data_IF_880641796998
#
_entry.id   IF_880641796998
#
_cell.length_a   1.000
_cell.length_b   1.000
_cell.length_c   1.000
_cell.angle_alpha   90.00
_cell.angle_beta   90.00
_cell.angle_gamma   90.00
#
_symmetry.space_group_name_H-M   'P 1'
#
loop_
_entity.id
_entity.type
_entity.pdbx_description
1 polymer ?
#
# COMPACT_ATOMS: atom_id res chain seq x y z
N UNK A 1 -5.75 -4.91 22.95
CA UNK A 1 -5.59 -3.60 22.02
C UNK A 1 -6.62 -3.50 20.94
N UNK A 2 -7.18 -2.78 20.58
CA UNK A 2 -8.23 -2.95 19.65
C UNK A 2 -7.52 -2.27 18.11
N UNK A 3 -7.69 -3.33 17.27
CA UNK A 3 -7.33 -2.94 16.22
C UNK A 3 -8.18 -1.87 15.30
N UNK A 4 -7.45 -1.32 14.26
CA UNK A 4 -8.20 -0.28 13.66
C UNK A 4 -8.24 -1.18 12.13
N UNK A 5 -9.63 -0.86 11.75
CA UNK A 5 -9.67 -1.37 10.18
C UNK A 5 -10.06 -0.07 9.53
N UNK A 6 -9.31 -0.03 8.39
CA UNK A 6 -8.98 1.07 7.34
C UNK A 6 -9.81 0.52 6.04
N UNK A 7 -10.45 1.72 5.37
CA UNK A 7 -11.08 1.34 3.85
C UNK A 7 -10.30 2.17 3.10
N UNK A 8 -9.32 1.09 2.24
CA UNK A 8 -8.34 1.85 1.37
C UNK A 8 -9.21 2.55 0.06
N UNK A 9 -10.23 2.57 -0.11
CA UNK A 9 -11.27 3.02 -1.08
C UNK A 9 -10.72 4.83 -1.20
N UNK A 10 -10.57 5.49 -2.31
CA UNK A 10 -10.00 6.87 -2.65
C UNK A 10 -8.96 7.44 -1.85
N UNK A 11 -8.02 6.43 -0.97
CA UNK A 11 -7.48 7.42 -0.41
C UNK A 11 -5.39 6.96 -0.91
N UNK A 12 -5.16 8.41 -0.90
CA UNK A 12 -4.04 8.85 -1.16
C UNK A 12 -3.07 7.68 -0.22
N UNK A 13 -2.13 6.88 -1.09
CA UNK A 13 -1.36 6.14 -1.11
C UNK A 13 0.16 6.43 0.11
N UNK A 14 0.71 7.56 -0.52
CA UNK A 14 1.98 7.94 0.86
C UNK A 14 1.17 9.04 1.78
N UNK A 15 0.01 9.74 2.04
CA UNK A 15 -0.61 9.84 3.13
C UNK A 15 -0.76 9.17 4.28
N UNK A 16 -2.10 7.57 3.34
CA UNK A 16 -2.47 6.89 4.66
C UNK A 16 -1.19 5.97 4.64
N UNK A 17 -0.51 5.85 4.13
CA UNK A 17 0.59 4.91 4.75
C UNK A 17 1.47 5.76 6.18
N UNK A 18 1.97 6.73 5.76
CA UNK A 18 2.02 7.62 7.08
C UNK A 18 1.76 7.09 8.29
N UNK A 19 0.14 7.78 7.79
CA UNK A 19 -1.09 7.44 8.99
C UNK A 19 -0.88 5.91 9.74
N UNK A 20 -0.26 4.82 9.00
CA UNK A 20 -0.83 3.84 9.27
C UNK A 20 0.43 3.56 10.08
N UNK A 21 1.66 3.75 9.52
CA UNK A 21 2.87 3.99 10.19
C UNK A 21 2.75 4.23 11.53
N UNK A 22 2.29 5.51 11.48
CA UNK A 22 2.31 6.15 13.00
C UNK A 22 1.34 5.17 14.16
N UNK A 23 0.19 4.72 13.33
CA UNK A 23 -0.41 3.68 14.48
C UNK A 23 -0.08 2.26 14.60
N UNK A 24 0.79 1.59 13.61
CA UNK A 24 1.73 0.55 14.01
C UNK A 24 2.71 0.79 14.99
N UNK A 25 3.61 1.91 15.01
CA UNK A 25 4.39 1.98 15.57
C UNK A 25 4.07 2.54 17.45
N UNK A 26 2.75 2.72 17.30
CA UNK A 26 2.29 3.07 18.84
C UNK A 26 1.55 1.56 19.28
N UNK A 27 2.07 0.58 18.46
CA UNK A 27 1.19 -0.60 19.22
C UNK A 27 0.27 -1.21 18.69
N UNK A 28 -0.59 -0.60 17.70
CA UNK A 28 -2.24 -1.04 17.01
C UNK A 28 -2.08 -1.75 16.10
N UNK A 29 -3.03 -3.29 16.16
CA UNK A 29 -3.00 -3.92 15.18
C UNK A 29 -4.05 -2.69 13.95
N UNK A 30 -3.61 -3.09 12.83
CA UNK A 30 -4.13 -2.08 11.39
C UNK A 30 -4.51 -3.44 10.35
N UNK A 31 -5.82 -3.04 10.02
CA UNK A 31 -6.17 -4.07 8.77
C UNK A 31 -6.57 -3.07 7.81
N UNK A 32 -5.94 -3.07 6.81
CA UNK A 32 -7.10 -2.57 5.51
C UNK A 32 -7.01 -2.70 4.34
N UNK A 33 -8.34 -2.93 4.13
CA UNK A 33 -9.85 -2.97 2.57
C UNK A 33 -9.51 -2.61 2.05
N UNK A 34 -9.88 -3.03 0.60
CA UNK A 34 -10.69 -2.17 -0.74
C UNK A 34 -8.87 -1.85 -0.85
N UNK A 35 -7.48 -2.65 -1.13
CA UNK A 35 -6.52 -2.26 -1.11
C UNK A 35 -6.28 -1.66 -2.85
N UNK A 36 -7.14 -2.38 -3.81
CA UNK A 36 -7.11 -1.85 -5.03
C UNK A 36 -7.81 -0.90 -5.38
N UNK A 37 -7.96 -0.69 -4.58
CA UNK A 37 -9.09 0.94 -5.16
C UNK A 37 -8.33 2.26 -4.52
N UNK A 38 -6.73 1.90 -3.59
CA UNK A 38 -6.16 2.96 -2.94
C UNK A 38 -5.54 3.81 -4.10
N UNK A 39 -5.39 4.98 -4.39
CA UNK A 39 -5.03 6.07 -5.32
C UNK A 39 -3.38 6.68 -5.05
N UNK A 40 -2.70 6.87 -6.44
CA UNK A 40 -1.18 7.48 -6.45
C UNK A 40 -1.35 8.58 -6.99
N UNK A 41 -1.39 9.80 -6.39
CA UNK A 41 -1.42 11.00 -7.32
C UNK A 41 -0.18 11.39 -8.43
N UNK A 42 0.02 11.75 -9.21
CA UNK A 42 0.87 12.15 -10.56
C UNK A 42 0.50 11.81 -11.53
N UNK A 43 1.53 12.08 -12.49
CA UNK A 43 0.73 11.62 -13.95
C UNK A 43 0.85 10.35 -13.79
N UNK A 44 0.05 9.53 -15.26
CA UNK A 44 -0.08 8.41 -15.00
C UNK A 44 1.65 7.44 -15.77
N UNK A 45 1.69 8.25 -16.83
CA UNK A 45 2.82 7.59 -17.42
C UNK A 45 3.67 7.57 -16.40
N UNK A 46 4.06 8.36 -15.80
CA UNK A 46 5.48 8.43 -14.75
C UNK A 46 5.51 7.40 -14.12
N UNK A 47 4.38 7.17 -13.04
CA UNK A 47 4.26 6.02 -12.35
C UNK A 47 4.50 4.97 -13.07
N UNK A 48 3.43 4.40 -13.75
CA UNK A 48 3.67 3.44 -14.89
C UNK A 48 5.14 3.24 -14.91
N UNK A 49 6.46 4.08 -15.44
CA UNK A 49 8.08 4.36 -15.91
C UNK A 49 8.87 3.83 -14.31
N UNK A 50 7.95 4.94 -13.26
CA UNK A 50 8.79 4.11 -12.32
C UNK A 50 8.51 2.72 -11.61
N UNK A 51 7.25 2.60 -11.42
CA UNK A 51 7.19 0.80 -11.06
C UNK A 51 7.65 -0.10 -12.00
N UNK A 52 7.16 -0.35 -13.05
CA UNK A 52 8.09 -1.33 -14.20
C UNK A 52 9.44 -0.77 -13.40
N UNK A 53 10.22 -0.07 -13.76
CA UNK A 53 11.87 0.22 -13.87
C UNK A 53 12.20 -0.70 -12.66
N UNK A 54 11.00 -0.49 -11.67
CA UNK A 54 11.33 -0.89 -10.28
C UNK A 54 11.82 -3.00 -10.68
N UNK A 55 10.42 -3.14 -10.77
CA UNK A 55 10.10 -4.28 -10.89
C UNK A 55 11.13 -5.16 -12.38
N UNK A 56 11.14 -4.42 -12.97
CA UNK A 56 12.11 -4.76 -14.21
C UNK A 56 14.25 -5.44 -13.75
N UNK A 57 14.68 -4.34 -12.92
CA UNK A 57 15.21 -4.70 -11.42
C UNK A 57 15.75 -6.23 -11.66
N UNK A 58 17.40 -6.39 -12.19
CA UNK A 58 17.54 -8.00 -11.63
C UNK A 58 19.19 -8.05 -11.70
N UNK A 59 19.82 -9.33 -10.80
CA UNK A 59 20.57 -9.41 -10.92
C UNK A 59 20.86 -10.37 -12.46
N UNK A 60 21.63 -10.15 -13.18
CA UNK A 60 21.81 -10.61 -14.27
C UNK A 60 22.62 -12.07 -14.07
N UNK A 61 23.38 -12.17 -13.62
CA UNK A 61 24.38 -12.96 -13.23
C UNK A 61 23.65 -13.82 -12.29
N UNK A 62 22.97 -13.73 -11.42
CA UNK A 62 21.70 -14.32 -10.90
C UNK A 62 20.65 -13.93 -10.41
N UNK A 63 19.57 -14.05 -11.39
CA UNK A 63 18.37 -13.85 -10.88
C UNK A 63 17.56 -13.70 -9.63
N UNK A 64 18.30 -15.18 -8.87
CA UNK A 64 17.72 -15.44 -7.33
C UNK A 64 17.76 -15.02 -6.95
N UNK A 65 19.02 -13.76 -7.07
CA UNK A 65 19.89 -12.69 -5.66
C UNK A 65 19.17 -11.45 -6.14
N UNK A 66 18.44 -11.20 -7.60
CA UNK A 66 17.89 -9.87 -7.57
C UNK A 66 16.95 -9.60 -6.62
N UNK A 67 16.96 -7.90 -6.70
CA UNK A 67 15.36 -7.67 -6.00
C UNK A 67 14.59 -7.69 -6.58
N UNK A 68 13.07 -8.17 -5.58
CA UNK A 68 12.32 -8.80 -6.27
C UNK A 68 10.91 -7.36 -5.57
N UNK A 69 10.54 -7.07 -6.48
CA UNK A 69 9.27 -6.14 -6.41
C UNK A 69 7.96 -6.46 -6.25
N UNK A 70 7.09 -5.98 -5.54
CA UNK A 70 5.53 -6.54 -5.63
C UNK A 70 4.44 -5.90 -7.06
N UNK A 71 3.90 -6.80 -7.28
CA UNK A 71 3.12 -6.77 -8.81
C UNK A 71 1.61 -6.53 -8.20
N UNK A 72 1.26 -7.05 -7.21
CA UNK A 72 0.33 -7.25 -6.67
C UNK A 72 -0.64 -6.21 -5.99
N UNK A 73 -1.77 -5.07 -5.59
CA UNK A 73 -2.38 -4.47 -4.96
C UNK A 73 -2.00 -4.80 -3.81
N UNK A 74 -2.13 -5.75 -3.17
CA UNK A 74 -2.34 -5.33 -1.38
C UNK A 74 -0.55 -5.14 -1.24
N UNK A 75 0.45 -5.82 -2.23
CA UNK A 75 1.58 -6.07 -1.44
C UNK A 75 2.04 -4.91 -2.14
N UNK A 76 1.79 -4.25 -3.05
CA UNK A 76 2.40 -2.65 -2.96
C UNK A 76 2.15 -1.84 -2.05
N UNK A 77 1.10 -2.11 -1.50
CA UNK A 77 0.24 -1.43 -0.55
C UNK A 77 1.43 -1.07 1.07
N UNK A 78 0.88 -2.33 1.08
CA UNK A 78 1.84 -3.24 2.09
C UNK A 78 3.64 -2.74 1.99
N UNK A 79 4.26 -2.96 0.93
CA UNK A 79 5.44 -2.54 0.53
C UNK A 79 5.84 -0.74 0.86
N UNK A 80 4.98 -0.06 0.74
CA UNK A 80 4.61 1.37 0.78
C UNK A 80 4.82 1.90 2.20
N UNK A 81 3.63 0.88 2.95
CA UNK A 81 4.36 1.20 4.70
C UNK A 81 5.12 0.43 5.23
N UNK A 82 5.98 -0.49 4.63
CA UNK A 82 6.87 -1.40 4.72
C UNK A 82 7.85 -0.14 4.79
N UNK A 83 8.58 1.02 3.54
CA UNK A 83 9.28 1.88 3.43
C UNK A 83 9.00 2.67 4.71
N UNK A 84 8.43 3.09 5.13
CA UNK A 84 7.87 3.88 6.51
C UNK A 84 8.26 3.29 7.71
N UNK A 85 8.23 2.39 7.74
CA UNK A 85 8.87 1.58 9.60
C UNK A 85 10.49 1.59 9.63
N UNK A 86 10.99 1.42 10.47
CA UNK A 86 12.70 1.49 10.96
C UNK A 86 12.82 -0.16 10.38
N UNK A 87 12.73 -0.42 9.39
CA UNK A 87 12.93 -2.09 9.02
C UNK A 87 14.19 -2.94 9.68
N UNK A 88 15.14 -1.90 10.01
CA UNK A 88 16.38 -2.72 10.72
C UNK A 88 16.03 -3.12 11.97
N UNK A 89 15.36 -1.81 12.42
CA UNK A 89 15.38 -2.33 13.79
C UNK A 89 14.31 -3.37 14.33
N UNK A 90 14.44 -4.02 15.27
CA UNK A 90 13.43 -4.58 15.46
C UNK A 90 11.99 -4.03 15.76
N UNK A 91 11.88 -2.96 16.70
CA UNK A 91 10.48 -2.04 16.69
C UNK A 91 10.02 -2.22 15.46
N UNK A 92 10.49 -2.03 14.39
CA UNK A 92 9.75 -1.76 12.53
C UNK A 92 9.52 -2.75 12.14
N UNK A 93 9.78 -3.64 12.23
CA UNK A 93 9.87 -5.58 12.10
C UNK A 93 8.56 -5.98 12.85
N UNK A 94 8.11 -5.58 14.15
CA UNK A 94 7.64 -6.29 15.03
C UNK A 94 6.01 -5.75 14.52
N UNK A 95 6.46 -4.05 14.28
CA UNK A 95 4.86 -3.19 14.17
C UNK A 95 4.51 -3.58 12.34
N UNK A 96 5.43 -4.11 11.29
CA UNK A 96 5.08 -4.20 10.30
C UNK A 96 4.38 -6.09 10.28
N UNK A 97 4.48 -7.08 10.87
CA UNK A 97 3.67 -7.78 11.35
C UNK A 97 2.40 -7.21 11.85
N UNK A 98 1.95 -6.24 12.58
CA UNK A 98 0.77 -6.20 13.08
C UNK A 98 -0.04 -5.17 11.86
N UNK A 99 0.44 -5.21 10.76
CA UNK A 99 -0.38 -4.71 9.37
C UNK A 99 -0.88 -5.87 8.60
N UNK A 100 -2.04 -5.80 8.17
CA UNK A 100 -2.60 -6.82 7.28
C UNK A 100 -3.31 -5.80 6.21
N UNK A 101 -3.51 -6.31 4.55
CA UNK A 101 -3.86 -5.66 3.69
C UNK A 101 -4.78 -6.62 2.66
N UNK A 102 -5.99 -6.21 2.16
CA UNK A 102 -6.70 -7.30 1.68
C UNK A 102 -7.01 -6.11 0.60
N UNK A 103 -7.54 -7.30 -0.68
CA UNK A 103 -7.72 -6.96 -1.96
C UNK A 103 -9.32 -6.81 -1.41
N UNK A 104 -10.27 -5.87 -1.85
CA UNK A 104 -11.48 -5.97 -1.50
C UNK A 104 -11.69 -6.27 0.34
N UNK A 105 -13.40 -6.27 0.32
CA UNK A 105 -13.15 -7.11 1.32
C UNK A 105 -13.39 -8.31 2.32
N UNK A 106 -12.19 -9.15 2.57
CA UNK A 106 -12.52 -10.66 2.87
C UNK A 106 -14.12 -11.19 3.78
N UNK A 107 -14.62 -12.09 3.49
CA UNK A 107 -15.83 -12.92 4.16
C UNK A 107 -15.95 -13.01 5.83
N UNK A 108 -14.58 -12.33 6.05
CA UNK A 108 -14.45 -12.36 7.81
C UNK A 108 -14.72 -11.08 8.35
N UNK A 109 -14.58 -10.34 7.10
CA UNK A 109 -14.47 -8.83 8.32
C UNK A 109 -15.78 -8.10 7.21
N UNK A 110 -17.38 -9.38 7.00
CA UNK A 110 -18.00 -8.55 6.60
C UNK A 110 -18.96 -7.95 7.69
N UNK A 111 -19.78 -7.02 7.30
CA UNK A 111 -20.02 -6.29 8.84
C UNK A 111 -19.61 -4.78 10.11
N UNK A 112 -18.46 -5.47 9.79
CA UNK A 112 -17.15 -4.56 10.37
C UNK A 112 -17.11 -3.03 9.49
N UNK A 113 -17.36 -2.15 10.44
CA UNK A 113 -17.28 -1.02 10.32
C UNK A 113 -15.77 -0.32 9.88
N UNK A 114 -15.53 0.06 9.02
CA UNK A 114 -13.92 0.47 8.54
C UNK A 114 -14.34 2.07 8.63
N UNK A 115 -12.89 2.45 8.53
CA UNK A 115 -12.71 4.51 9.03
C UNK A 115 -12.17 4.66 8.02
N UNK A 116 -12.03 5.70 7.78
CA UNK A 116 -11.43 6.28 6.28
C UNK A 116 -10.04 7.39 6.96
N UNK A 117 -9.24 7.88 6.96
CA UNK A 117 -8.22 8.67 7.23
C UNK A 117 -8.52 10.27 6.48
N UNK A 118 -9.14 10.92 7.00
CA UNK A 118 -9.56 12.44 6.25
C UNK A 118 -8.27 12.97 6.16
N UNK A 119 -6.88 13.01 6.46
CA UNK A 119 -5.69 13.98 5.82
C UNK A 119 -5.49 13.17 4.42
N UNK A 120 -6.07 11.75 4.26
CA UNK A 120 -5.58 10.63 3.17
C UNK A 120 -7.25 10.68 2.12
N UNK A 121 -7.79 11.72 2.62
CA UNK A 121 -9.10 11.64 1.53
C UNK A 121 -8.43 11.80 0.29
N UNK A 122 -9.03 11.24 -0.93
CA UNK A 122 -8.58 11.88 -2.66
C UNK A 122 -9.43 12.67 -2.31
N UNK A 123 -10.87 12.43 -2.05
CA UNK A 123 -11.20 13.95 -2.49
C UNK A 123 -11.07 15.42 -2.52
N UNK A 124 -10.00 15.72 -0.91
CA UNK A 124 -9.17 16.90 -0.69
C UNK A 124 -8.56 17.00 -1.46
N UNK A 125 -7.81 16.41 -2.94
CA UNK A 125 -7.17 16.53 -3.92
C UNK A 125 -7.67 17.93 -4.65
N UNK A 126 -6.79 18.75 -4.96
CA UNK A 126 -7.13 19.83 -6.10
C UNK A 126 -6.62 19.57 -7.31
N UNK A 127 -6.02 18.07 -7.56
CA UNK A 127 -5.75 17.71 -8.76
C UNK A 127 -6.76 16.02 -8.92
N UNK A 128 -6.73 16.19 -10.83
CA UNK A 128 -7.70 15.28 -11.38
C UNK A 128 -5.99 13.68 -11.58
N UNK A 129 -5.09 14.37 -11.77
CA UNK A 129 -4.22 13.43 -12.33
C UNK A 129 -4.19 12.43 -10.59
N UNK A 130 -4.66 11.07 -10.95
CA UNK A 130 -4.33 9.96 -10.15
C UNK A 130 -4.70 8.65 -10.54
N UNK A 131 -3.94 7.68 -10.64
CA UNK A 131 -3.92 6.41 -10.72
C UNK A 131 -4.37 5.17 -9.58
N UNK A 132 -5.46 4.72 -9.88
CA UNK A 132 -5.81 3.26 -8.80
C UNK A 132 -4.61 2.38 -8.76
N UNK A 133 -3.98 1.99 -7.62
CA UNK A 133 -3.54 0.15 -7.73
C UNK A 133 -3.81 -0.69 -8.35
N UNK A 134 -5.07 -0.46 -8.29
CA UNK A 134 -5.34 -1.76 -9.26
C UNK A 134 -4.99 -1.60 -11.05
N UNK A 135 -4.96 -0.36 -11.04
CA UNK A 135 -4.54 0.13 -12.87
C UNK A 135 -2.87 -0.27 -12.88
N UNK A 136 -2.20 0.30 -11.97
CA UNK A 136 -0.54 -0.32 -12.11
C UNK A 136 -0.30 -1.21 -11.58
N UNK A 137 -1.17 -2.34 -11.11
CA UNK A 137 -1.16 -3.74 -10.69
C UNK A 137 -1.17 -4.82 -12.23
N UNK A 138 -2.65 -4.08 -13.07
CA UNK A 138 -2.75 -4.62 -14.14
C UNK A 138 -1.71 -4.45 -14.98
N UNK A 139 -1.07 -2.88 -15.07
CA UNK A 139 0.20 -2.72 -16.12
C UNK A 139 1.35 -4.12 -15.64
N UNK A 140 1.70 -3.30 -14.57
CA UNK A 140 3.00 -4.71 -13.96
C UNK A 140 2.67 -6.06 -14.08
N UNK A 141 1.65 -6.69 -14.65
CA UNK A 141 1.50 -7.65 -14.38
C UNK A 141 1.58 -8.01 -16.40
N UNK A 142 1.64 -7.21 -17.24
CA UNK A 142 1.24 -7.29 -18.27
C UNK A 142 -0.18 -7.58 -19.17
N UNK A 143 -1.38 -6.82 -18.00
CA UNK A 143 -2.84 -7.09 -18.54
C UNK A 143 -3.53 -5.91 -19.24
#
# INVERSE_FOLDING_TARGET
MRGMNIDGDNMILGRMANEVAQYLLAGQDVTIVNAEKVIITGNKENIFKRFKHRTDLADRANPTHGPFFPKTPARIVRRTIRGMLPWRKPSGRAAYRRLRVFEGVPETMEGVEFTKIENADGARLGTHKTLRVDQLSRYLRGE
#
